data_IF_149052663247
#
_entry.id   IF_149052663247
#
_cell.length_a   1.000
_cell.length_b   1.000
_cell.length_c   1.000
_cell.angle_alpha   90.00
_cell.angle_beta   90.00
_cell.angle_gamma   90.00
#
_symmetry.space_group_name_H-M   'P 1'
#
loop_
_entity.id
_entity.type
_entity.pdbx_description
1 polymer ?
#
# COMPACT_ATOMS: atom_id res chain seq x y z
N UNK A 1 20.85 -14.07 -10.05
CA UNK A 1 19.48 -15.15 -9.58
C UNK A 1 18.47 -14.24 -9.70
N UNK A 2 18.07 -14.68 -11.07
CA UNK A 2 16.22 -14.25 -11.48
C UNK A 2 15.37 -14.46 -9.74
N UNK A 3 15.50 -13.80 -9.02
CA UNK A 3 14.66 -14.03 -7.97
C UNK A 3 13.04 -14.30 -8.17
N UNK A 4 12.79 -15.73 -8.48
CA UNK A 4 11.34 -15.93 -8.79
C UNK A 4 10.27 -15.98 -7.55
N UNK A 5 8.84 -15.44 -7.76
CA UNK A 5 8.37 -16.15 -6.03
C UNK A 5 7.77 -17.59 -6.33
N UNK A 6 7.97 -18.14 -4.97
CA UNK A 6 7.42 -19.35 -5.09
C UNK A 6 6.16 -19.71 -4.49
N UNK A 7 5.06 -20.44 -4.92
CA UNK A 7 3.81 -20.52 -4.85
C UNK A 7 3.45 -20.03 -3.13
N UNK A 8 4.09 -21.26 -2.12
CA UNK A 8 3.78 -20.67 -0.72
C UNK A 8 4.07 -19.20 -0.76
N UNK A 9 4.94 -18.36 -1.33
CA UNK A 9 4.89 -16.55 -0.80
C UNK A 9 3.67 -16.28 -1.70
N UNK A 10 3.28 -16.52 -3.02
CA UNK A 10 2.24 -16.49 -3.52
C UNK A 10 0.59 -16.24 -3.00
N UNK A 11 0.47 -17.72 -2.17
CA UNK A 11 -0.30 -17.82 -1.06
C UNK A 11 -0.44 -16.49 -0.22
N UNK A 12 0.39 -17.01 0.24
CA UNK A 12 0.32 -16.06 1.90
C UNK A 12 0.15 -14.58 1.40
N UNK A 13 0.85 -13.86 0.58
CA UNK A 13 0.05 -13.05 -0.04
C UNK A 13 -1.20 -12.50 -0.50
N UNK A 14 -1.76 -13.96 -1.14
CA UNK A 14 -3.07 -13.61 -1.46
C UNK A 14 -3.86 -13.58 -0.39
N UNK A 15 -3.58 -14.24 0.82
CA UNK A 15 -4.54 -14.47 1.71
C UNK A 15 -4.71 -12.81 2.84
N UNK A 16 -3.10 -12.63 3.20
CA UNK A 16 -3.02 -11.19 3.40
C UNK A 16 -3.51 -10.43 2.72
N UNK A 17 -3.53 -10.11 1.12
CA UNK A 17 -4.24 -9.28 0.52
C UNK A 17 -5.80 -9.33 0.44
N UNK A 18 -6.26 -10.59 0.41
CA UNK A 18 -7.56 -10.58 0.71
C UNK A 18 -8.11 -10.22 1.91
N UNK A 19 -7.35 -10.13 3.16
CA UNK A 19 -8.34 -9.45 4.24
C UNK A 19 -7.70 -8.25 4.33
N UNK A 20 -6.42 -7.65 3.93
CA UNK A 20 -7.02 -6.46 3.29
C UNK A 20 -7.70 -5.24 2.09
N UNK A 21 -8.33 -6.34 1.21
CA UNK A 21 -9.10 -6.03 0.58
C UNK A 21 -10.60 -5.75 0.97
N UNK A 22 -10.81 -6.50 2.46
CA UNK A 22 -12.03 -6.43 3.38
C UNK A 22 -11.62 -5.08 3.84
N UNK A 23 -10.39 -4.74 4.67
CA UNK A 23 -10.12 -3.63 4.99
C UNK A 23 -10.57 -2.65 4.45
N UNK A 24 -9.86 -2.57 3.27
CA UNK A 24 -10.17 -1.62 2.38
C UNK A 24 -11.66 -1.45 2.29
N UNK A 25 -12.42 -2.20 1.50
CA UNK A 25 -13.88 -1.49 1.78
C UNK A 25 -14.78 -1.27 2.65
N UNK A 26 -14.31 -1.49 4.21
CA UNK A 26 -14.57 -0.96 5.82
C UNK A 26 -13.73 0.68 5.28
N UNK A 27 -12.81 0.64 5.15
CA UNK A 27 -12.45 2.16 4.87
C UNK A 27 -13.12 3.01 3.75
N UNK A 28 -13.08 2.41 2.46
CA UNK A 28 -14.33 2.98 1.40
C UNK A 28 -15.12 3.57 2.14
N UNK A 29 -15.97 2.87 2.82
CA UNK A 29 -17.32 3.20 3.94
C UNK A 29 -17.08 4.34 4.68
N UNK A 30 -15.95 4.28 4.56
CA UNK A 30 -15.96 5.49 6.18
C UNK A 30 -15.10 6.80 5.71
N UNK A 31 -14.31 6.58 3.92
CA UNK A 31 -13.70 7.86 3.70
C UNK A 31 -14.52 8.54 2.97
N UNK A 32 -15.73 8.19 2.50
CA UNK A 32 -16.39 9.33 1.83
C UNK A 32 -17.42 9.98 2.70
N UNK A 33 -18.30 9.56 4.00
CA UNK A 33 -18.55 10.30 5.01
C UNK A 33 -17.33 11.34 5.45
N UNK A 34 -16.00 10.84 5.49
CA UNK A 34 -15.00 11.53 6.19
C UNK A 34 -14.91 12.51 5.75
N UNK A 35 -14.84 12.39 4.13
CA UNK A 35 -14.59 13.79 2.73
C UNK A 35 -15.78 14.91 3.05
N UNK A 36 -16.99 13.88 3.59
CA UNK A 36 -18.09 15.10 3.34
C UNK A 36 -18.04 15.69 4.53
N UNK A 37 -17.74 15.40 5.69
CA UNK A 37 -18.09 16.26 7.36
C UNK A 37 -16.41 17.06 7.39
N UNK A 38 -15.65 16.34 6.83
CA UNK A 38 -13.95 17.44 7.39
C UNK A 38 -13.39 17.87 5.71
N UNK A 39 -14.41 17.59 4.91
CA UNK A 39 -14.09 18.49 3.71
C UNK A 39 -12.94 17.69 2.62
N UNK A 40 -12.14 17.88 1.79
CA UNK A 40 -11.19 17.17 0.91
C UNK A 40 -10.15 16.47 1.59
N UNK A 41 -9.65 17.28 2.89
CA UNK A 41 -8.38 16.99 3.92
C UNK A 41 -8.76 15.27 4.73
N UNK A 42 -10.25 15.34 4.78
CA UNK A 42 -10.67 14.48 5.60
C UNK A 42 -10.40 12.91 5.47
N UNK A 43 -10.54 12.52 4.22
CA UNK A 43 -10.58 11.61 3.60
C UNK A 43 -8.71 11.14 3.40
N UNK A 44 -8.12 12.21 3.49
CA UNK A 44 -6.48 12.63 3.01
C UNK A 44 -5.55 11.76 3.93
N UNK A 45 -6.24 11.94 5.54
CA UNK A 45 -5.92 11.59 6.51
C UNK A 45 -5.52 10.09 7.00
N UNK A 46 -6.69 9.24 6.74
CA UNK A 46 -6.59 7.85 6.30
C UNK A 46 -6.26 6.97 5.58
N UNK A 47 -5.01 7.93 3.87
CA UNK A 47 -5.03 7.67 3.22
C UNK A 47 -3.97 6.38 2.89
N UNK A 48 -3.38 6.86 4.21
CA UNK A 48 -1.54 5.99 3.85
C UNK A 48 -2.27 4.12 4.44
N UNK A 49 -3.59 4.14 5.23
CA UNK A 49 -4.06 2.72 5.09
C UNK A 49 -3.93 1.58 3.79
N UNK A 50 -4.70 2.36 2.45
CA UNK A 50 -4.34 1.93 1.51
C UNK A 50 -3.14 1.85 1.00
N UNK A 51 -2.06 2.00 1.77
CA UNK A 51 -1.19 1.27 0.97
C UNK A 51 -0.26 0.38 1.57
N UNK A 52 -0.79 -0.50 2.25
CA UNK A 52 -0.44 -1.12 3.62
C UNK A 52 -0.09 -2.76 3.07
N UNK A 53 -1.04 -3.15 1.73
CA UNK A 53 -1.06 -4.19 0.92
C UNK A 53 -0.07 -4.40 0.06
N UNK A 54 0.19 -3.17 -0.74
CA UNK A 54 1.63 -3.54 -1.29
C UNK A 54 3.08 -3.27 -0.45
N UNK A 55 3.03 -2.90 0.50
CA UNK A 55 4.33 -2.21 1.29
C UNK A 55 4.47 -3.35 2.51
N UNK A 56 3.37 -4.13 2.59
CA UNK A 56 3.14 -4.99 3.83
C UNK A 56 3.72 -6.68 2.56
N UNK A 57 3.00 -6.41 1.50
CA UNK A 57 3.49 -8.00 0.82
C UNK A 57 4.84 -7.72 -0.08
N UNK A 58 5.49 -6.54 -0.05
CA UNK A 58 6.91 -6.46 -0.08
C UNK A 58 7.79 -6.40 0.58
N UNK A 59 7.08 -5.76 2.17
CA UNK A 59 8.58 -5.81 3.20
C UNK A 59 8.50 -7.60 3.44
N UNK A 60 7.25 -8.25 3.61
CA UNK A 60 7.34 -9.78 3.85
C UNK A 60 8.37 -10.38 2.87
N UNK A 61 8.22 -10.40 1.68
CA UNK A 61 8.51 -11.48 0.84
C UNK A 61 9.52 -10.52 0.00
N UNK A 62 10.26 -9.42 0.03
CA UNK A 62 11.17 -8.96 -0.59
C UNK A 62 11.86 -9.25 -1.58
N UNK A 63 10.90 -9.77 -2.70
CA UNK A 63 11.31 -10.20 -4.51
C UNK A 63 10.61 -9.25 -5.50
N UNK A 64 11.15 -8.96 -6.68
CA UNK A 64 10.07 -8.50 -7.53
C UNK A 64 8.73 -9.33 -7.66
N UNK A 65 8.11 -7.97 -8.01
CA UNK A 65 6.42 -8.45 -8.15
C UNK A 65 5.69 -8.48 -6.78
N UNK A 66 6.44 -8.62 -5.79
CA UNK A 66 5.86 -9.07 -4.54
C UNK A 66 4.70 -7.54 -3.86
N UNK A 67 4.86 -6.51 -4.47
CA UNK A 67 3.96 -5.10 -3.91
C UNK A 67 3.03 -5.33 -5.00
N UNK A 68 3.38 -5.09 -6.68
CA UNK A 68 2.28 -5.24 -7.17
C UNK A 68 0.90 -6.54 -7.19
N UNK A 69 1.90 -7.38 -6.70
CA UNK A 69 0.64 -8.62 -6.31
C UNK A 69 -0.13 -8.66 -5.15
N UNK A 70 0.84 -8.28 -4.05
CA UNK A 70 -0.07 -7.62 -3.42
C UNK A 70 -0.97 -7.03 -3.29
N UNK A 71 -0.84 -5.69 -3.95
CA UNK A 71 -1.59 -4.45 -4.06
C UNK A 71 -2.77 -5.63 -5.10
N UNK A 72 -2.85 -5.78 -6.35
CA UNK A 72 -3.46 -6.00 -7.10
C UNK A 72 -4.74 -7.06 -6.77
N UNK A 73 -4.07 -8.08 -5.64
CA UNK A 73 -4.92 -9.03 -5.03
C UNK A 73 -6.05 -8.66 -3.94
N UNK A 74 -5.16 -7.25 -3.33
CA UNK A 74 -6.08 -6.60 -2.50
C UNK A 74 -7.63 -5.46 -3.11
N UNK A 75 -6.75 -5.18 -4.77
CA UNK A 75 -7.41 -4.42 -5.26
C UNK A 75 -9.16 -5.35 -6.11
N UNK A 76 -8.90 -6.65 -6.37
CA UNK A 76 -9.59 -7.42 -6.70
C UNK A 76 -10.63 -7.84 -5.75
N UNK A 77 -10.07 -8.01 -4.40
CA UNK A 77 -10.75 -8.44 -3.27
C UNK A 77 -12.04 -7.57 -3.14
N UNK A 78 -11.68 -5.85 -2.96
CA UNK A 78 -12.26 -4.75 -2.63
C UNK A 78 -13.45 -4.25 -3.82
N UNK A 79 -12.71 -4.71 -5.30
CA UNK A 79 -13.69 -4.80 -6.09
C UNK A 79 -14.94 -5.48 -6.32
N UNK A 80 -14.45 -6.98 -5.69
CA UNK A 80 -15.46 -8.42 -5.62
C UNK A 80 -16.59 -8.07 -4.75
N UNK A 81 -16.34 -7.40 -3.69
CA UNK A 81 -16.79 -6.55 -2.78
C UNK A 81 -17.73 -5.64 -2.82
N UNK A 82 -17.81 -4.76 -4.01
CA UNK A 82 -18.45 -3.77 -4.41
C UNK A 82 -17.85 -2.62 -4.23
N UNK A 83 -16.94 -2.14 -4.18
CA UNK A 83 -16.15 -0.72 -4.21
C UNK A 83 -17.31 0.37 -5.18
N UNK A 84 -17.32 1.65 -4.46
CA UNK A 84 -17.86 2.49 -5.27
C UNK A 84 -17.30 3.02 -6.06
N UNK A 85 -15.78 2.91 -6.06
CA UNK A 85 -15.22 3.43 -6.58
C UNK A 85 -14.69 2.34 -8.31
N UNK A 86 -15.36 1.33 -8.11
CA UNK A 86 -15.33 0.40 -9.47
C UNK A 86 -13.88 -0.29 -9.83
N UNK A 87 -13.94 0.01 -11.23
CA UNK A 87 -12.71 -0.68 -11.52
C UNK A 87 -11.39 0.14 -11.51
N UNK A 88 -11.36 1.65 -11.28
CA UNK A 88 -10.56 2.59 -10.54
C UNK A 88 -9.52 1.88 -9.36
N UNK A 89 -10.27 1.60 -8.63
CA UNK A 89 -9.56 0.51 -7.38
C UNK A 89 -8.23 -0.56 -8.04
N UNK A 90 -8.49 -1.03 -9.11
CA UNK A 90 -7.56 -2.22 -9.57
C UNK A 90 -6.45 -1.09 -10.24
N UNK A 91 -6.77 -0.18 -11.09
CA UNK A 91 -5.95 1.16 -11.30
C UNK A 91 -5.20 1.82 -10.03
N UNK A 92 -5.40 2.21 -8.90
CA UNK A 92 -5.38 2.55 -7.76
C UNK A 92 -4.15 1.51 -6.98
N UNK A 93 -4.60 0.16 -6.95
CA UNK A 93 -3.82 -1.02 -7.10
C UNK A 93 -2.04 -1.20 -7.51
N UNK A 94 -2.39 -0.73 -9.04
CA UNK A 94 -1.29 -1.07 -9.92
C UNK A 94 -0.46 -0.05 -9.81
N UNK A 95 -1.08 1.11 -9.21
CA UNK A 95 -0.22 2.32 -9.29
C UNK A 95 0.87 2.27 -7.83
N UNK A 96 0.19 1.64 -7.30
CA UNK A 96 0.38 1.35 -5.29
C UNK A 96 1.41 0.89 -5.38
N UNK A 97 1.47 -0.62 -5.57
CA UNK A 97 2.17 -1.58 -6.12
C UNK A 97 3.54 -1.40 -7.04
N UNK A 98 3.51 -0.17 -7.94
CA UNK A 98 4.31 -0.37 -8.99
C UNK A 98 5.40 1.15 -8.42
N UNK A 99 4.88 1.75 -7.26
CA UNK A 99 5.39 2.87 -6.68
C UNK A 99 6.06 2.14 -5.31
N UNK A 100 5.66 1.11 -4.95
CA UNK A 100 6.17 0.21 -4.12
C UNK A 100 7.32 -0.12 -4.54
N UNK A 101 7.13 -0.96 -5.71
CA UNK A 101 8.33 -1.89 -6.34
C UNK A 101 9.57 -0.66 -7.14
N UNK A 102 9.03 0.44 -7.83
CA UNK A 102 10.18 0.83 -8.04
C UNK A 102 11.59 1.82 -7.20
N UNK A 103 10.65 2.03 -5.90
CA UNK A 103 11.53 2.62 -4.72
C UNK A 103 12.07 1.06 -4.34
N UNK A 104 12.10 0.44 -4.00
CA UNK A 104 12.64 -1.06 -3.44
C UNK A 104 13.33 -1.46 -4.84
N UNK A 105 12.99 -1.29 -5.82
CA UNK A 105 14.30 -1.99 -7.00
C UNK A 105 15.84 -1.08 -6.95
N UNK A 106 15.09 0.49 -7.03
CA UNK A 106 16.64 1.01 -6.84
C UNK A 106 17.74 0.40 -5.80
N UNK A 107 17.22 -0.22 -4.30
CA UNK A 107 18.28 -0.85 -3.67
C UNK A 107 18.52 -1.93 -3.57
N UNK A 108 17.35 -2.60 -5.21
CA UNK A 108 17.97 -4.03 -5.50
C UNK A 108 17.12 -5.14 -4.45
N UNK A 109 15.90 -4.80 -3.86
CA UNK A 109 15.49 -5.24 -2.84
C UNK A 109 15.98 -5.77 -1.37
N UNK A 110 17.04 -4.99 -1.05
CA UNK A 110 18.34 -5.40 -0.04
C UNK A 110 17.80 -4.68 1.16
N UNK A 111 17.41 -3.73 1.09
CA UNK A 111 17.05 -2.72 2.47
C UNK A 111 15.62 -2.45 2.45
N UNK A 112 15.01 -2.24 3.69
CA UNK A 112 13.23 -2.38 4.05
C UNK A 112 14.07 -1.29 5.54
N UNK A 113 14.57 -0.71 5.71
CA UNK A 113 14.50 0.15 6.59
C UNK A 113 12.86 1.20 6.79
N UNK A 114 12.73 1.85 7.87
CA UNK A 114 11.36 2.67 8.24
C UNK A 114 11.65 3.61 7.18
N UNK A 115 13.01 4.30 6.44
CA UNK A 115 13.45 5.33 5.76
C UNK A 115 13.25 4.77 4.24
N UNK A 116 13.21 3.93 4.10
CA UNK A 116 13.48 3.32 2.43
C UNK A 116 11.62 2.74 2.58
N UNK A 117 11.44 2.25 3.08
CA UNK A 117 9.38 1.86 3.56
C UNK A 117 8.95 3.19 3.52
N UNK A 118 9.38 4.33 3.74
CA UNK A 118 8.83 5.34 3.55
C UNK A 118 8.63 6.03 2.11
N UNK A 119 9.97 6.01 1.82
CA UNK A 119 10.40 6.42 0.04
C UNK A 119 9.03 5.56 -0.58
N UNK A 120 9.15 4.47 -0.32
CA UNK A 120 8.17 3.70 -1.46
C UNK A 120 6.89 3.70 -1.52
N UNK A 121 6.18 4.21 0.11
CA UNK A 121 5.01 4.58 0.32
C UNK A 121 4.82 6.37 -0.12
N UNK A 122 5.67 7.06 -0.25
CA UNK A 122 5.59 7.86 -0.50
C UNK A 122 5.75 8.58 -2.65
N UNK A 123 6.34 6.98 -3.13
CA UNK A 123 6.50 7.28 -4.20
C UNK A 123 5.11 6.51 -4.73
N UNK A 124 4.20 5.55 -4.21
CA UNK A 124 3.09 4.73 -4.32
C UNK A 124 2.01 5.25 -4.16
N UNK A 125 2.21 6.55 -3.09
CA UNK A 125 1.14 7.72 -2.85
C UNK A 125 0.76 8.40 -4.10
N UNK A 126 2.06 8.97 -4.30
CA UNK A 126 2.65 10.34 -5.82
C UNK A 126 1.36 9.17 -6.77
N UNK A 127 2.11 8.33 -7.60
CA UNK A 127 1.62 7.61 -8.27
C UNK A 127 0.37 7.29 -8.53
N UNK A 128 -0.81 7.05 -7.28
CA UNK A 128 -2.29 6.99 -7.13
C UNK A 128 -2.89 8.58 -7.08
N UNK A 129 -1.60 9.56 -6.56
CA UNK A 129 -2.48 10.73 -6.18
C UNK A 129 -2.82 11.42 -7.56
N UNK A 130 -1.62 11.22 -8.65
CA UNK A 130 -1.78 11.39 -9.77
C UNK A 130 -3.29 10.73 -10.91
N UNK A 131 -3.24 9.61 -10.45
CA UNK A 131 -4.56 8.96 -10.95
C UNK A 131 -5.68 9.99 -10.33
N UNK A 132 -6.19 10.30 -8.96
CA UNK A 132 -6.94 10.58 -8.63
C UNK A 132 -7.28 12.51 -9.09
N UNK A 133 -5.99 13.39 -9.62
CA UNK A 133 -5.67 14.37 -10.30
C UNK A 133 -6.65 14.37 -11.52
N UNK A 134 -6.18 13.17 -12.59
CA UNK A 134 -7.09 12.98 -13.89
C UNK A 134 -8.34 12.56 -13.84
N UNK A 135 -8.70 11.59 -12.98
CA UNK A 135 -9.83 10.61 -13.13
C UNK A 135 -10.72 11.70 -11.75
N UNK A 136 -10.46 11.87 -10.64
CA UNK A 136 -11.62 12.27 -9.53
C UNK A 136 -11.10 13.72 -9.22
N UNK A 137 -10.88 14.54 -10.53
CA UNK A 137 -11.21 15.98 -9.92
C UNK A 137 -10.36 16.61 -9.34
N UNK A 138 -9.09 16.55 -8.69
CA UNK A 138 -8.31 17.30 -7.53
C UNK A 138 -7.61 18.50 -8.02
N UNK A 139 -7.76 18.50 -9.72
CA UNK A 139 -7.62 20.00 -10.27
C UNK A 139 -8.61 20.85 -10.13
N UNK A 140 -10.10 20.87 -9.28
CA UNK A 140 -10.92 21.21 -9.50
C UNK A 140 -10.29 22.41 -7.90
N UNK A 141 -9.41 21.13 -7.37
CA UNK A 141 -9.26 22.36 -5.74
C UNK A 141 -7.56 22.83 -5.94
N UNK A 142 -7.11 23.40 -7.11
CA UNK A 142 -5.45 24.06 -7.42
C UNK A 142 -5.38 24.42 -5.81
N UNK A 143 -5.71 25.32 -5.15
CA UNK A 143 -5.27 25.77 -3.57
C UNK A 143 -4.92 25.20 -2.55
N UNK A 144 -5.49 23.62 -2.78
CA UNK A 144 -5.93 23.20 -1.42
C UNK A 144 -5.05 21.56 -1.94
N UNK A 145 -4.63 21.32 -3.30
CA UNK A 145 -3.58 20.50 -3.53
C UNK A 145 -2.32 20.34 -3.13
N UNK A 146 -1.53 21.49 -2.63
CA UNK A 146 -0.27 21.40 -1.25
C UNK A 146 -0.26 20.77 -0.12
N UNK A 147 -1.37 21.24 0.17
CA UNK A 147 -1.64 20.62 1.89
C UNK A 147 -2.70 19.79 1.59
N UNK A 148 -3.54 19.27 0.73
CA UNK A 148 -3.80 17.57 0.55
C UNK A 148 -2.27 16.42 0.38
N UNK A 149 -1.63 16.85 -0.37
CA UNK A 149 -0.22 16.13 -0.81
C UNK A 149 0.31 16.28 0.70
N UNK A 150 0.86 17.37 1.70
CA UNK A 150 1.45 17.59 3.19
C UNK A 150 0.71 16.41 3.74
N UNK A 151 -0.86 16.31 4.01
CA UNK A 151 -1.67 15.37 4.90
C UNK A 151 -1.52 13.94 4.38
N UNK A 152 -0.95 13.32 2.74
CA UNK A 152 -1.04 12.52 2.34
C UNK A 152 0.48 12.09 2.36
N UNK A 153 1.24 12.62 2.60
CA UNK A 153 2.66 12.71 2.84
C UNK A 153 2.74 11.64 4.23
N UNK A 154 2.44 12.75 5.10
CA UNK A 154 2.03 12.58 6.42
C UNK A 154 1.53 10.64 6.94
N UNK A 155 0.49 10.97 6.62
CA UNK A 155 -0.98 9.26 6.35
C UNK A 155 0.60 8.37 5.82
N UNK A 156 0.72 8.42 4.84
CA UNK A 156 1.54 7.67 3.90
C UNK A 156 2.58 6.79 4.70
N UNK A 157 3.41 7.83 4.98
CA UNK A 157 4.77 8.03 6.18
C UNK A 157 4.24 6.87 7.72
N UNK A 158 3.39 7.44 7.97
CA UNK A 158 2.72 6.43 9.38
C UNK A 158 1.92 5.67 9.38
N UNK A 159 0.59 5.83 8.58
CA UNK A 159 0.30 5.15 8.07
C UNK A 159 0.23 4.01 7.31
N UNK A 160 0.82 4.30 6.29
CA UNK A 160 1.22 3.07 5.06
C UNK A 160 2.52 2.62 5.40
N UNK A 161 4.12 3.42 5.86
CA UNK A 161 4.96 2.68 6.03
C UNK A 161 5.33 1.98 7.71
N UNK A 162 5.04 3.08 8.48
CA UNK A 162 4.76 2.28 9.68
C UNK A 162 4.06 1.58 10.72
N UNK A 163 2.82 1.63 10.34
CA UNK A 163 1.61 0.28 10.12
C UNK A 163 2.40 -1.37 9.73
N UNK A 164 3.18 -0.63 7.87
CA UNK A 164 2.96 -2.32 7.57
C UNK A 164 4.58 -2.81 8.33
N UNK A 165 5.59 -1.97 8.82
CA UNK A 165 6.71 -2.33 9.21
C UNK A 165 5.92 -2.92 10.49
N UNK A 166 4.73 -2.55 11.50
CA UNK A 166 4.28 -2.62 12.48
C UNK A 166 3.82 -4.65 12.09
N UNK A 167 2.49 -4.07 11.81
CA UNK A 167 2.72 -5.41 11.44
C UNK A 167 3.46 -6.94 10.75
N UNK A 168 4.01 -6.68 9.72
CA UNK A 168 5.01 -7.17 9.39
C UNK A 168 6.01 -7.97 10.94
N UNK A 169 6.51 -6.97 11.66
CA UNK A 169 6.91 -7.49 12.59
C UNK A 169 6.20 -8.55 13.52
N UNK A 170 4.87 -8.08 13.72
CA UNK A 170 4.28 -8.96 14.90
C UNK A 170 3.37 -10.18 14.13
N UNK A 171 3.41 -10.55 12.46
CA UNK A 171 3.61 -11.66 11.90
C UNK A 171 4.74 -12.30 11.93
N UNK A 172 5.94 -11.73 11.79
CA UNK A 172 7.25 -12.47 12.16
C UNK A 172 7.37 -13.02 13.51
N UNK A 173 6.98 -12.33 14.94
CA UNK A 173 7.17 -13.04 16.31
C UNK A 173 6.11 -14.12 16.45
N UNK A 174 5.01 -14.38 15.36
CA UNK A 174 4.09 -15.32 15.33
C UNK A 174 4.40 -16.79 14.94
N UNK A 175 5.84 -16.59 14.28
CA UNK A 175 7.01 -17.43 13.39
C UNK A 175 5.80 -17.85 12.77
N UNK A 176 4.90 -17.66 11.62
CA UNK A 176 4.16 -17.66 10.60
C UNK A 176 5.12 -17.48 9.11
N UNK A 177 5.79 -16.43 9.65
CA UNK A 177 6.79 -15.25 8.38
C UNK A 177 8.30 -16.49 8.64
N UNK A 178 8.57 -17.48 9.63
CA UNK A 178 9.87 -18.19 9.57
C UNK A 178 10.61 -18.52 8.21
N UNK A 179 9.52 -18.67 7.36
CA UNK A 179 10.01 -19.35 6.05
C UNK A 179 10.78 -18.18 4.93
N UNK A 180 10.11 -17.00 5.14
CA UNK A 180 10.05 -15.92 4.62
C UNK A 180 11.66 -15.13 4.53
N UNK A 181 12.27 -14.55 3.37
CA UNK A 181 12.89 -13.41 4.12
C UNK A 181 13.54 -12.49 5.01
N UNK A 182 11.96 -12.19 5.56
CA UNK A 182 11.65 -10.82 6.50
C UNK A 182 12.28 -11.58 8.06
N UNK A 183 12.34 -13.19 7.66
CA UNK A 183 12.79 -13.49 9.11
C UNK A 183 14.46 -14.24 8.79
N UNK A 184 15.18 -14.06 7.32
CA UNK A 184 16.23 -14.33 7.63
C UNK A 184 17.43 -13.34 7.39
N UNK A 185 17.15 -12.03 7.73
CA UNK A 185 18.05 -10.43 7.93
C UNK A 185 17.37 -10.01 9.26
N UNK A 186 17.46 -10.71 10.02
CA UNK A 186 17.36 -9.98 11.46
C UNK A 186 18.79 -10.23 11.65
N UNK A 187 19.52 -9.28 11.49
CA UNK A 187 21.12 -8.97 11.81
C UNK A 187 20.97 -7.37 11.56
N UNK A 188 20.78 -6.26 12.11
CA UNK A 188 20.50 -4.68 12.97
C UNK A 188 20.17 -4.48 13.29
#
# INVERSE_FOLDING_TARGET
MKQTLKLKEIVVMAMLSALMGVVFMGLDSIYQPLTTIAGPLGGDIIYGVYLISALLSMYIVRKPGAGILGALFTGLVNLLMGSPYGIHIIVASLLQGAGVEIAVAIKKYSKFSYFQMSIASILAMILVTMRDYFIFGFQLYPKLIPIMLIIRVISSIIFGAGLSIALGKALKSTGVLNDFKISRGSES
#
